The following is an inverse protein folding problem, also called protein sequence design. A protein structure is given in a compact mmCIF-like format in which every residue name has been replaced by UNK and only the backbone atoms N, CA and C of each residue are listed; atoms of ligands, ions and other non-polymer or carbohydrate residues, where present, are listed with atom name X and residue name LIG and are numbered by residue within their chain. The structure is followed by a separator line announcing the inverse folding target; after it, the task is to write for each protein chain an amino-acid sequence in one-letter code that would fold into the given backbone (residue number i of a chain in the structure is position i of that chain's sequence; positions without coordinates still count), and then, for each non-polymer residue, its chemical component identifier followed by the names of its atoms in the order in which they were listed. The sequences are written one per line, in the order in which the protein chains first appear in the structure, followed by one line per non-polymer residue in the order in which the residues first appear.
data_IF_037609695217
#
_entry.id   IF_037609695217
#
_cell.length_a   1.000
_cell.length_b   1.000
_cell.length_c   1.000
_cell.angle_alpha   90.00
_cell.angle_beta   90.00
_cell.angle_gamma   90.00
#
_symmetry.space_group_name_H-M   'P 1'
#
loop_
_entity.id
_entity.type
_entity.pdbx_description
1 polymer ?
#
# COMPACT_ATOMS: atom_id res chain seq x y z
N UNK A 1 -3.30 0.42 35.08
CA UNK A 1 -4.73 1.30 34.50
C UNK A 1 -4.26 0.99 33.16
N UNK A 2 -4.95 0.02 32.35
CA UNK A 2 -4.87 -0.64 30.85
C UNK A 2 -5.37 0.89 30.16
N UNK A 3 -4.86 1.57 29.28
CA UNK A 3 -5.16 3.05 28.56
C UNK A 3 -5.94 2.24 27.31
N UNK A 4 -7.32 1.91 27.38
CA UNK A 4 -8.35 1.95 26.21
C UNK A 4 -7.63 2.12 24.99
N UNK A 5 -7.62 1.64 23.80
CA UNK A 5 -7.54 1.94 22.35
C UNK A 5 -8.37 2.65 21.59
N UNK A 6 -8.39 3.33 21.44
CA UNK A 6 -9.05 4.57 20.63
C UNK A 6 -10.43 4.08 19.74
N UNK A 7 -11.41 4.74 19.45
CA UNK A 7 -12.52 4.17 18.56
C UNK A 7 -11.68 4.23 17.22
N UNK A 8 -13.08 3.32 16.82
CA UNK A 8 -12.72 3.16 15.15
C UNK A 8 -12.72 4.45 14.46
N UNK A 9 -12.14 5.00 13.54
CA UNK A 9 -12.00 6.02 12.87
C UNK A 9 -13.44 6.00 11.82
N UNK A 10 -14.08 6.34 12.08
CA UNK A 10 -15.61 6.46 11.25
C UNK A 10 -14.75 6.99 9.50
N UNK A 11 -15.31 5.77 9.16
CA UNK A 11 -15.38 5.05 7.31
C UNK A 11 -16.71 5.84 6.70
N UNK A 12 -17.11 6.73 6.27
CA UNK A 12 -18.37 7.00 5.70
C UNK A 12 -18.42 5.91 4.47
N UNK A 13 -19.55 5.28 4.13
CA UNK A 13 -19.60 4.74 3.29
C UNK A 13 -18.70 3.79 2.40
N UNK A 14 -18.00 3.10 2.87
CA UNK A 14 -18.12 1.31 2.24
C UNK A 14 -18.51 0.53 3.44
N UNK A 15 -19.46 -0.33 2.50
CA UNK A 15 -19.85 -1.47 4.06
C UNK A 15 -18.67 -2.53 3.56
N UNK A 16 -17.38 -2.87 3.32
CA UNK A 16 -16.27 -3.25 3.49
C UNK A 16 -15.85 -2.76 4.69
N UNK A 17 -15.69 -4.04 5.48
CA UNK A 17 -14.47 -3.44 6.33
C UNK A 17 -13.56 -4.00 6.37
N UNK A 18 -12.69 -3.11 5.57
CA UNK A 18 -10.88 -2.89 5.28
C UNK A 18 -10.31 -3.61 6.45
N UNK A 19 -9.51 -4.68 6.65
CA UNK A 19 -9.06 -4.87 7.53
C UNK A 19 -7.62 -4.36 6.97
N UNK A 20 -7.50 -3.21 7.63
CA UNK A 20 -6.34 -2.55 6.80
C UNK A 20 -4.80 -3.54 7.55
N UNK A 21 -3.51 -3.56 6.56
CA UNK A 21 -2.92 -4.33 7.76
C UNK A 21 -1.88 -3.52 7.18
N UNK A 22 -1.62 -2.27 6.47
CA UNK A 22 -0.47 -1.62 6.49
C UNK A 22 -1.19 -0.18 5.87
N UNK A 23 -1.50 0.88 6.51
CA UNK A 23 -1.16 2.40 6.11
C UNK A 23 -1.04 3.54 7.21
N UNK A 24 -0.66 4.61 6.41
CA UNK A 24 0.03 5.70 6.79
C UNK A 24 -1.30 6.84 6.57
N UNK A 25 -1.53 7.53 7.62
CA UNK A 25 -2.39 8.23 7.80
C UNK A 25 -1.79 9.82 8.02
N UNK A 26 -2.08 10.56 7.60
CA UNK A 26 -2.02 12.44 7.71
C UNK A 26 -2.78 12.48 8.90
N UNK A 27 -2.25 12.29 10.14
CA UNK A 27 -3.04 12.93 10.88
C UNK A 27 -3.20 14.48 11.42
N UNK A 28 -2.31 14.86 11.26
CA UNK A 28 -2.29 16.60 11.83
C UNK A 28 -1.50 17.84 10.98
N UNK A 29 -1.37 19.02 10.58
CA UNK A 29 -0.76 19.64 9.96
C UNK A 29 -0.18 20.55 11.10
N UNK A 30 0.78 20.03 11.27
CA UNK A 30 1.63 20.48 12.56
C UNK A 30 2.29 21.69 11.86
N UNK A 31 2.58 22.92 12.36
CA UNK A 31 2.53 23.93 11.92
C UNK A 31 3.98 24.46 12.83
N UNK A 32 5.66 23.99 12.39
CA UNK A 32 6.50 24.04 12.99
C UNK A 32 6.98 25.44 13.50
N UNK A 33 7.57 25.90 14.33
CA UNK A 33 8.28 26.83 14.67
C UNK A 33 8.59 28.04 13.77
N UNK A 34 8.30 28.07 12.97
CA UNK A 34 8.95 28.68 11.68
C UNK A 34 7.32 29.02 10.62
N UNK A 35 6.03 28.88 11.66
CA UNK A 35 5.26 28.82 10.55
C UNK A 35 4.59 28.06 9.33
N UNK A 36 5.64 26.89 9.15
CA UNK A 36 5.66 26.20 8.05
C UNK A 36 4.34 24.84 8.64
N UNK A 37 3.55 24.52 8.01
CA UNK A 37 2.83 23.40 7.77
C UNK A 37 3.76 22.12 7.60
N UNK A 38 3.49 20.71 8.37
CA UNK A 38 4.45 19.80 7.98
C UNK A 38 2.86 19.00 8.54
N UNK A 39 2.78 17.89 7.32
CA UNK A 39 2.07 16.82 7.74
C UNK A 39 2.94 15.22 8.48
N UNK A 40 2.19 15.03 9.65
CA UNK A 40 2.49 14.04 10.47
C UNK A 40 2.01 12.64 9.90
N UNK A 41 2.43 11.63 10.11
CA UNK A 41 2.28 10.21 9.12
C UNK A 41 2.23 9.23 10.51
N UNK A 42 1.38 8.81 10.85
CA UNK A 42 1.76 7.88 11.51
C UNK A 42 1.18 6.41 10.83
N UNK A 43 2.94 5.30 11.21
CA UNK A 43 2.20 3.85 10.78
C UNK A 43 0.95 3.15 11.96
N UNK A 44 -0.25 3.04 11.23
CA UNK A 44 -0.67 2.07 12.62
C UNK A 44 -0.60 0.95 12.46
N UNK A 45 -0.16 0.11 11.47
CA UNK A 45 0.07 -0.90 12.14
C UNK A 45 1.65 -1.51 11.46
N UNK A 46 2.19 -2.61 11.77
CA UNK A 46 3.13 -3.18 11.39
C UNK A 46 2.56 -4.09 10.01
N UNK A 47 3.04 -4.06 8.72
CA UNK A 47 2.48 -5.36 7.70
C UNK A 47 3.08 -6.47 8.48
N UNK A 48 1.93 -7.35 8.28
CA UNK A 48 1.85 -8.77 8.98
C UNK A 48 2.97 -9.35 7.91
N UNK A 49 4.28 -9.17 8.08
CA UNK A 49 5.52 -9.41 7.39
C UNK A 49 5.84 -11.32 7.77
N UNK A 50 5.79 -12.42 6.87
CA UNK A 50 6.64 -13.52 6.63
C UNK A 50 7.99 -13.47 6.15
N UNK A 51 8.33 -12.52 5.53
CA UNK A 51 10.21 -12.45 4.98
C UNK A 51 9.94 -10.99 3.99
N UNK A 52 11.33 -10.34 4.31
CA UNK A 52 11.41 -9.16 3.68
C UNK A 52 13.21 -8.81 3.38
N UNK A 53 13.23 -9.13 2.58
CA UNK A 53 14.58 -9.07 1.51
C UNK A 53 14.40 -7.24 0.97
N UNK A 54 15.65 -6.77 1.28
CA UNK A 54 16.02 -5.31 0.60
C UNK A 54 14.29 -4.20 0.44
N UNK A 55 13.35 -4.20 1.55
CA UNK A 55 12.65 -3.17 1.84
C UNK A 55 13.12 -2.93 3.03
N UNK A 56 12.63 -1.91 3.28
CA UNK A 56 13.14 -0.56 4.34
C UNK A 56 11.94 0.45 4.78
N UNK A 57 11.56 0.39 6.21
CA UNK A 57 10.69 1.72 6.08
C UNK A 57 11.49 3.08 5.90
N UNK A 58 10.71 3.59 4.49
CA UNK A 58 10.92 5.25 4.64
C UNK A 58 9.77 6.02 5.43
N UNK A 59 10.44 6.93 6.41
CA UNK A 59 10.20 7.90 6.84
C UNK A 59 11.31 9.12 6.62
N UNK A 60 11.99 9.10 5.26
CA UNK A 60 12.48 9.96 4.86
C UNK A 60 11.97 11.10 4.93
N UNK A 61 12.53 12.40 5.50
CA UNK A 61 12.21 13.49 4.95
C UNK A 61 12.76 14.01 3.68
N UNK A 62 12.29 14.37 2.73
CA UNK A 62 13.37 15.01 1.41
C UNK A 62 13.12 16.37 1.48
N UNK A 63 14.07 17.30 1.11
CA UNK A 63 13.61 18.80 0.91
C UNK A 63 13.44 18.71 -0.57
N UNK A 64 12.02 19.08 -0.73
CA UNK A 64 11.67 19.68 -1.94
C UNK A 64 12.52 20.41 -2.55
N UNK A 65 12.25 20.77 -4.04
CA UNK A 65 12.78 22.16 -4.89
C UNK A 65 12.93 23.40 -4.21
N UNK A 66 11.48 23.48 -3.66
CA UNK A 66 10.87 25.07 -3.11
C UNK A 66 11.68 25.20 -1.69
N UNK A 67 12.59 24.12 -1.29
CA UNK A 67 13.70 23.79 0.02
C UNK A 67 11.99 23.46 1.31
N UNK A 68 11.18 23.54 0.78
CA UNK A 68 9.94 22.38 2.02
C UNK A 68 10.32 21.14 2.02
N UNK A 69 10.00 20.34 3.18
CA UNK A 69 10.27 19.06 3.75
C UNK A 69 9.10 18.62 3.54
N UNK A 70 9.44 17.31 2.77
CA UNK A 70 8.09 16.41 2.58
C UNK A 70 8.38 15.17 2.98
N UNK A 71 7.67 14.97 3.55
CA UNK A 71 7.74 13.22 3.92
C UNK A 71 7.07 12.14 2.99
N UNK A 72 7.46 10.69 2.58
CA UNK A 72 6.77 10.39 1.99
C UNK A 72 6.68 8.94 2.64
N UNK A 73 6.23 8.40 3.34
CA UNK A 73 6.60 7.72 4.17
C UNK A 73 5.93 6.26 3.71
N UNK A 74 6.28 4.90 3.81
CA UNK A 74 6.04 3.89 3.28
C UNK A 74 7.05 2.85 3.04
N UNK A 75 6.78 1.64 2.90
CA UNK A 75 7.98 0.65 2.67
C UNK A 75 8.36 1.27 1.41
N UNK A 76 10.01 0.97 1.28
CA UNK A 76 10.93 1.38 0.02
C UNK A 76 11.83 0.44 0.16
N UNK A 77 11.60 0.25 -1.09
CA UNK A 77 12.95 -0.85 -2.13
C UNK A 77 13.46 0.33 -3.16
N UNK A 78 15.21 -0.33 -3.48
CA UNK A 78 15.54 0.35 -4.27
C UNK A 78 16.58 -0.70 -5.24
N UNK A 79 16.36 -2.13 -4.82
CA UNK A 79 16.79 -2.82 -5.36
C UNK A 79 16.49 -3.39 -6.10
N UNK A 80 16.45 -3.88 -7.41
CA UNK A 80 16.39 -4.88 -8.15
C UNK A 80 16.48 -6.38 -8.04
N UNK A 81 15.27 -6.86 -7.32
CA UNK A 81 15.17 -8.56 -7.12
C UNK A 81 14.56 -8.64 -5.34
N UNK A 82 14.39 -7.09 -5.06
CA UNK A 82 13.71 -7.32 -3.62
C UNK A 82 12.90 -8.21 -3.56
N UNK A 83 12.25 -8.29 -2.44
CA UNK A 83 11.09 -9.62 -2.06
C UNK A 83 10.46 -9.56 -0.55
N UNK A 84 9.12 -9.10 -0.52
CA UNK A 84 8.51 -9.04 0.89
C UNK A 84 7.10 -10.23 0.66
N UNK A 85 7.12 -10.79 1.65
CA UNK A 85 6.29 -11.74 1.87
C UNK A 85 5.38 -11.58 2.76
N UNK A 86 3.84 -11.02 2.75
CA UNK A 86 2.83 -10.68 3.67
C UNK A 86 1.80 -11.97 3.68
N UNK A 87 1.55 -11.70 5.09
CA UNK A 87 0.52 -12.84 5.38
C UNK A 87 -1.08 -12.07 5.70
N UNK A 88 -1.72 -12.24 5.03
CA UNK A 88 -3.27 -11.41 5.16
C UNK A 88 -4.15 -12.41 5.58
N UNK A 89 -4.86 -12.18 6.28
CA UNK A 89 -6.40 -12.55 6.65
C UNK A 89 -7.69 -12.41 5.46
N UNK A 90 -7.67 -12.59 4.00
CA UNK A 90 -8.81 -12.26 2.98
C UNK A 90 -9.84 -12.29 3.57
N UNK A 91 -10.34 -13.19 4.24
CA UNK A 91 -11.51 -13.83 4.87
C UNK A 91 -12.40 -12.65 4.60
N UNK A 92 -14.08 -13.02 3.85
CA UNK A 92 -14.98 -11.95 4.26
C UNK A 92 -15.20 -11.22 5.91
N UNK A 93 -14.80 -10.06 6.66
CA UNK A 93 -15.57 -9.81 7.77
C UNK A 93 -16.62 -10.08 8.43
N UNK A 94 -17.98 -10.22 7.43
CA UNK A 94 -19.06 -10.91 7.73
C UNK A 94 -19.81 -11.92 6.42
N UNK A 95 -19.32 -13.04 7.02
CA UNK A 95 -19.96 -14.05 6.38
C UNK A 95 -21.25 -13.97 6.72
N UNK A 96 -21.83 -13.67 6.46
CA UNK A 96 -23.66 -13.46 6.28
C UNK A 96 -24.00 -14.42 5.32
N UNK A 97 -24.69 -15.37 5.68
CA UNK A 97 -25.58 -16.78 5.09
C UNK A 97 -26.13 -16.70 3.44
N UNK A 98 -25.23 -16.64 2.81
CA UNK A 98 -26.04 -17.16 1.59
C UNK A 98 -25.53 -16.45 0.33
N UNK A 99 -24.66 -14.90 0.69
CA UNK A 99 -24.15 -14.20 -0.51
C UNK A 99 -23.08 -14.88 -0.85
N UNK A 100 -22.14 -14.84 -2.40
CA UNK A 100 -20.73 -14.86 -2.90
C UNK A 100 -20.14 -13.26 -2.10
N UNK A 101 -19.39 -13.67 -1.24
CA UNK A 101 -18.60 -12.62 -0.46
C UNK A 101 -17.56 -12.29 -1.10
N UNK A 102 -17.34 -11.38 -2.26
CA UNK A 102 -15.52 -11.17 -2.98
C UNK A 102 -14.53 -10.55 -1.53
N UNK A 103 -13.39 -11.16 -2.14
CA UNK A 103 -12.84 -10.39 -1.42
C UNK A 103 -11.66 -9.98 -2.29
N UNK A 104 -10.89 -8.57 -1.80
CA UNK A 104 -9.64 -8.25 -2.94
C UNK A 104 -8.82 -7.23 -2.01
N UNK A 105 -7.28 -7.82 -2.21
CA UNK A 105 -6.57 -6.53 -2.17
C UNK A 105 -6.23 -5.28 -2.95
N UNK A 106 -6.12 -3.97 -2.07
CA UNK A 106 -5.76 -2.92 -2.41
C UNK A 106 -4.65 -2.55 -1.95
N UNK A 107 -3.77 -2.74 -3.39
CA UNK A 107 -2.17 -2.18 -3.11
C UNK A 107 -1.82 -0.22 -3.65
N UNK A 108 -1.69 0.24 -2.41
CA UNK A 108 -1.44 1.80 -2.78
C UNK A 108 0.07 2.23 -2.99
N UNK A 109 0.80 2.86 -3.54
CA UNK A 109 1.80 3.26 -3.90
C UNK A 109 2.20 4.45 -4.60
N UNK A 110 3.17 5.16 -4.61
CA UNK A 110 4.32 6.04 -5.23
C UNK A 110 4.16 5.54 -6.84
N UNK A 111 3.45 6.81 -7.57
CA UNK A 111 3.49 6.66 -9.10
C UNK A 111 4.34 7.93 -9.56
N UNK A 112 5.36 7.91 -10.08
CA UNK A 112 5.85 9.17 -10.78
C UNK A 112 6.94 8.94 -12.03
N UNK A 113 7.06 9.90 -12.25
CA UNK A 113 7.61 10.28 -13.40
C UNK A 113 9.55 10.08 -13.77
N UNK A 114 10.48 9.67 -12.55
CA UNK A 114 11.21 9.38 -12.83
C UNK A 114 12.06 8.39 -11.26
N UNK A 115 12.35 7.99 -11.25
CA UNK A 115 13.14 6.53 -11.03
C UNK A 115 12.76 5.56 -10.49
N UNK A 116 11.61 5.34 -11.11
CA UNK A 116 10.41 4.26 -10.37
C UNK A 116 10.57 3.16 -11.31
N UNK A 117 10.51 1.51 -10.30
CA UNK A 117 11.02 0.60 -11.24
C UNK A 117 9.17 -0.30 -11.34
N UNK A 118 9.46 -1.30 -11.68
CA UNK A 118 7.85 -2.09 -11.95
C UNK A 118 7.74 -3.13 -10.87
N UNK A 119 6.68 -3.81 -10.12
CA UNK A 119 6.66 -4.31 -9.18
C UNK A 119 5.71 -5.52 -9.53
N UNK A 120 6.01 -6.91 -9.53
CA UNK A 120 5.76 -8.50 -9.42
C UNK A 120 4.26 -8.58 -8.22
N UNK A 121 3.45 -8.99 -8.23
CA UNK A 121 2.45 -9.60 -7.29
C UNK A 121 1.86 -10.61 -7.79
N UNK A 122 1.87 -11.35 -6.50
CA UNK A 122 1.27 -13.26 -6.57
C UNK A 122 1.44 -13.21 -5.36
N UNK A 123 0.28 -14.31 -5.51
CA UNK A 123 -0.30 -15.14 -4.31
C UNK A 123 0.45 -16.47 -4.30
N UNK A 124 0.97 -17.28 -3.17
CA UNK A 124 1.86 -17.88 -3.15
C UNK A 124 1.46 -18.90 -2.63
N UNK A 125 0.78 -18.87 -1.51
CA UNK A 125 -0.05 -20.06 -1.29
C UNK A 125 -1.35 -19.60 -0.26
N UNK A 126 -2.15 -20.13 -0.03
CA UNK A 126 -3.49 -20.16 0.80
C UNK A 126 -4.66 -19.73 0.60
N UNK A 127 -4.51 -18.60 -0.64
CA UNK A 127 -4.94 -17.67 -1.64
C UNK A 127 -4.48 -17.92 -3.02
N UNK A 128 -5.58 -17.52 -4.01
CA UNK A 128 -5.51 -17.18 -5.48
C UNK A 128 -5.62 -15.84 -5.73
N UNK A 129 -4.74 -14.94 -6.37
CA UNK A 129 -5.10 -14.29 -7.34
C UNK A 129 -4.73 -13.84 -9.05
N UNK A 130 -5.11 -13.32 -9.47
CA UNK A 130 -4.43 -12.98 -11.10
C UNK A 130 -3.14 -12.05 -10.57
N UNK A 131 -1.72 -12.89 -11.04
CA UNK A 131 -0.56 -12.00 -10.73
C UNK A 131 -0.33 -11.45 -11.83
N UNK A 132 0.32 -9.79 -11.32
CA UNK A 132 -0.08 -8.54 -12.47
C UNK A 132 1.67 -8.12 -11.64
N UNK A 133 1.72 -6.95 -12.77
CA UNK A 133 2.83 -6.29 -12.86
C UNK A 133 2.98 -4.77 -12.61
N UNK A 134 3.06 -4.32 -11.91
CA UNK A 134 2.71 -2.71 -11.35
C UNK A 134 3.96 -2.32 -11.99
N UNK A 135 3.62 -1.26 -12.66
CA UNK A 135 4.70 -0.48 -13.36
C UNK A 135 3.88 1.40 -12.54
N UNK A 136 5.12 1.94 -11.74
CA UNK A 136 5.23 2.75 -11.23
C UNK A 136 6.12 4.12 -11.93
N UNK A 137 6.57 3.64 -13.13
CA UNK A 137 6.69 5.06 -13.78
C UNK A 137 5.56 5.16 -14.65
N UNK A 138 4.79 6.97 -14.19
CA UNK A 138 4.11 7.61 -15.32
C UNK A 138 4.71 7.89 -16.60
N UNK A 139 4.66 7.14 -17.76
CA UNK A 139 5.46 7.94 -19.02
C UNK A 139 4.40 8.94 -19.57
N UNK A 140 3.45 9.21 -19.29
CA UNK A 140 1.89 10.08 -19.86
C UNK A 140 2.15 11.53 -19.35
N UNK A 141 3.00 11.54 -18.37
CA UNK A 141 2.32 12.74 -17.42
C UNK A 141 3.38 13.70 -18.28
N UNK A 142 2.82 14.33 -19.01
CA UNK A 142 3.52 15.76 -19.50
C UNK A 142 3.62 16.88 -18.37
N UNK A 143 2.94 16.38 -17.12
CA UNK A 143 2.89 16.76 -15.84
C UNK A 143 3.88 16.22 -14.82
N UNK A 144 5.58 17.01 -14.62
CA UNK A 144 6.26 16.49 -13.93
C UNK A 144 5.80 16.26 -12.48
N UNK A 145 4.94 15.77 -12.00
CA UNK A 145 4.78 15.14 -10.45
C UNK A 145 4.31 14.02 -10.24
N UNK A 146 4.91 13.71 -9.09
CA UNK A 146 4.45 12.13 -8.18
C UNK A 146 3.08 12.22 -7.36
N UNK A 147 2.36 11.14 -7.71
CA UNK A 147 0.87 10.93 -7.18
C UNK A 147 0.94 9.57 -6.79
N UNK A 148 0.17 9.68 -5.51
CA UNK A 148 -0.37 8.56 -4.96
C UNK A 148 -1.16 7.32 -6.20
N UNK A 149 -1.44 6.56 -6.46
CA UNK A 149 -1.94 5.46 -7.44
C UNK A 149 -2.21 4.18 -6.27
N UNK A 150 -3.51 3.40 -6.94
CA UNK A 150 -3.60 2.39 -6.22
C UNK A 150 -4.00 1.16 -7.71
N UNK A 151 -4.09 0.09 -7.22
CA UNK A 151 -4.35 -1.72 -7.80
C UNK A 151 -5.11 -2.13 -7.33
N UNK A 152 -6.04 -2.95 -7.35
CA UNK A 152 -6.89 -3.57 -6.81
C UNK A 152 -6.97 -5.26 -7.23
N UNK A 153 -6.75 -6.23 -6.72
CA UNK A 153 -6.47 -7.63 -7.12
C UNK A 153 -7.98 -8.39 -6.13
N UNK A 154 -8.51 -9.18 -6.65
CA UNK A 154 -9.36 -10.32 -6.74
C UNK A 154 -8.65 -11.13 -6.27
N UNK A 155 -9.21 -11.75 -5.24
CA UNK A 155 -8.30 -12.43 -4.24
C UNK A 155 -9.39 -13.59 -3.66
N UNK A 156 -9.22 -15.36 -3.41
CA UNK A 156 -10.20 -16.06 -2.78
C UNK A 156 -9.87 -15.56 -1.61
N UNK A 157 -10.92 -15.80 -0.88
CA UNK A 157 -10.80 -15.77 0.75
C UNK A 157 -10.21 -17.02 1.39
N UNK A 158 -9.25 -16.35 2.25
CA UNK A 158 -8.02 -17.62 3.01
C UNK A 158 -7.81 -16.83 4.69
N UNK A 159 -7.53 -17.36 5.39
CA UNK A 159 -7.03 -17.12 6.51
C UNK A 159 -5.78 -16.72 6.48
N UNK A 160 -5.05 -17.29 5.84
CA UNK A 160 -3.52 -17.14 5.73
C UNK A 160 -3.50 -17.09 4.31
N UNK A 161 -3.37 -15.79 3.87
CA UNK A 161 -3.13 -15.66 2.30
C UNK A 161 -1.65 -15.23 2.39
N UNK A 162 -0.72 -16.06 1.31
CA UNK A 162 0.36 -15.27 1.63
C UNK A 162 1.00 -14.35 0.25
N UNK A 163 1.05 -13.31 0.21
CA UNK A 163 1.34 -12.35 -1.01
C UNK A 163 2.81 -11.87 -1.25
N UNK A 164 3.01 -12.32 -2.34
CA UNK A 164 4.59 -12.13 -2.55
C UNK A 164 4.36 -10.63 -3.07
N UNK A 165 5.15 -9.71 -2.74
CA UNK A 165 5.73 -8.44 -3.92
C UNK A 165 7.35 -8.54 -4.33
N UNK A 166 7.10 -8.63 -5.44
CA UNK A 166 9.03 -8.63 -5.92
C UNK A 166 9.24 -7.44 -7.03
N UNK A 167 10.34 -6.77 -6.64
CA UNK A 167 10.78 -5.67 -6.89
C UNK A 167 11.55 -5.90 -8.27
N UNK A 168 11.22 -5.60 -10.13
CA UNK A 168 11.27 -6.33 -11.02
C UNK A 168 12.79 -6.01 -11.37
N UNK A 169 13.57 -6.56 -11.77
CA UNK A 169 14.92 -6.39 -12.90
C UNK A 169 15.18 -5.54 -13.96
N UNK A 170 13.58 -5.61 -14.57
CA UNK A 170 13.49 -4.42 -15.57
C UNK A 170 12.81 -3.54 -14.93
N UNK A 171 12.80 -2.22 -15.67
CA UNK A 171 12.12 -1.14 -15.72
C UNK A 171 11.81 -0.50 -17.07
N UNK A 172 11.22 0.09 -17.16
CA UNK A 172 10.37 0.86 -18.44
C UNK A 172 11.62 2.25 -18.69
N UNK A 173 12.32 2.51 -17.49
CA UNK A 173 13.14 3.92 -17.86
C UNK A 173 14.93 3.01 -17.33
N UNK A 174 15.91 2.58 -17.63
CA UNK A 174 17.08 1.91 -17.37
C UNK A 174 17.20 2.33 -16.43
N UNK A 175 18.02 1.31 -15.29
CA UNK A 175 18.52 1.44 -13.65
C UNK A 175 17.26 2.22 -13.26
N UNK A 176 15.74 2.16 -13.13
CA UNK A 176 15.27 2.74 -12.27
C UNK A 176 14.23 1.96 -11.62
N UNK A 177 14.79 1.53 -10.04
CA UNK A 177 13.85 0.40 -9.30
C UNK A 177 13.72 0.87 -7.91
N UNK A 178 12.80 2.29 -8.12
CA UNK A 178 12.61 2.77 -6.85
C UNK A 178 10.90 2.42 -6.82
N UNK A 179 10.83 1.79 -5.33
CA UNK A 179 9.02 1.54 -5.22
C UNK A 179 9.10 2.30 -3.88
N UNK A 180 7.99 2.77 -3.84
CA UNK A 180 7.50 2.87 -2.35
C UNK A 180 6.00 2.50 -2.23
N UNK A 181 5.79 1.41 -0.95
CA UNK A 181 4.24 0.79 -1.32
C UNK A 181 3.85 1.97 0.06
N UNK A 182 2.74 2.46 -0.24
CA UNK A 182 2.27 3.27 1.00
C UNK A 182 0.84 2.71 1.85
N UNK A 183 0.36 1.96 1.22
CA UNK A 183 -0.82 1.01 1.87
C UNK A 183 -0.90 -0.06 1.44
N UNK A 184 -1.57 -0.95 2.26
CA UNK A 184 -2.41 -2.29 1.41
C UNK A 184 -3.21 -2.77 2.51
N UNK A 185 -4.81 -2.97 1.97
CA UNK A 185 -5.90 -3.00 2.58
C UNK A 185 -6.46 -4.39 2.13
N UNK A 186 -7.30 -4.88 3.01
CA UNK A 186 -7.92 -6.18 2.49
C UNK A 186 -9.92 -5.45 2.43
N UNK A 187 -10.10 -5.53 1.28
CA UNK A 187 -11.46 -5.36 1.46
C UNK A 187 -12.24 -6.41 0.90
N UNK A 188 -13.58 -6.19 1.41
CA UNK A 188 -14.65 -7.16 1.50
C UNK A 188 -16.32 -6.98 1.18
N UNK A 189 -16.58 -7.31 -0.48
CA UNK A 189 -18.14 -7.14 -0.48
C UNK A 189 -18.60 -8.16 -0.86
N UNK A 190 -20.26 -7.82 -0.50
CA UNK A 190 -21.11 -8.35 -0.88
C UNK A 190 -21.90 -8.35 -2.45
N UNK A 191 -21.81 -7.05 -2.49
CA UNK A 191 -22.56 -6.41 -3.61
C UNK A 191 -22.02 -6.89 -5.47
N UNK A 192 -20.56 -7.58 -5.16
CA UNK A 192 -19.52 -7.38 -6.44
C UNK A 192 -19.08 -6.12 -6.25
N UNK A 193 -18.16 -5.95 -7.60
CA UNK A 193 -18.07 -4.69 -8.16
C UNK A 193 -16.20 -4.13 -7.45
N UNK A 194 -15.40 -4.99 -5.69
CA UNK A 194 -14.32 -4.33 -5.56
C UNK A 194 -13.82 -3.87 -5.97
N UNK A 195 -13.18 -3.93 -7.41
CA UNK A 195 -11.89 -3.44 -8.39
C UNK A 195 -12.52 -3.25 -9.55
N UNK A 196 -14.00 -2.83 -9.35
CA UNK A 196 -14.61 -2.03 -10.85
C UNK A 196 -14.09 0.09 -10.58
#
# INVERSE_FOLDING_TARGET
VFAELPPPLHFDAIQSVARACYVWLPQDKIINLEGRAQWDYQMIALPPTRSSSGWTMSSQAHRGKEGRMKTNPGLLSTTPGATLELILDTRPAQASLGHHTQSAIRLEYLQSYDGMGRLGVTCTSGCECAGEVVDAHDAEAGRRVSVHASRCYLVTAAKECVLRLRLLEESTVPGAHKFVLHALQVLSSNRGGLCA
#
